data_IF_588765751115
#
_entry.id   IF_588765751115
#
_cell.length_a   1.000
_cell.length_b   1.000
_cell.length_c   1.000
_cell.angle_alpha   90.00
_cell.angle_beta   90.00
_cell.angle_gamma   90.00
#
_symmetry.space_group_name_H-M   'P 1'
#
loop_
_entity.id
_entity.type
_entity.pdbx_description
1 polymer ?
#
# COMPACT_ATOMS: atom_id res chain seq x y z
N UNK A 1 20.63 -3.75 7.29
CA UNK A 1 20.28 -4.82 6.76
C UNK A 1 18.36 -4.39 6.75
N UNK A 2 17.65 -5.07 5.73
CA UNK A 2 16.04 -4.35 5.93
C UNK A 2 15.45 -5.76 5.90
N UNK A 3 14.45 -5.69 7.03
CA UNK A 3 12.82 -6.78 7.30
C UNK A 3 11.71 -5.91 6.78
N UNK A 4 11.49 -6.93 5.57
CA UNK A 4 10.06 -6.92 4.46
C UNK A 4 9.29 -7.72 5.39
N UNK A 5 8.02 -7.32 5.61
CA UNK A 5 6.79 -7.64 6.48
C UNK A 5 5.68 -7.82 5.50
N UNK A 6 5.16 -8.81 5.38
CA UNK A 6 3.63 -9.06 4.91
C UNK A 6 3.00 -9.18 6.08
N UNK A 7 1.31 -8.55 6.84
CA UNK A 7 0.77 -8.99 7.74
C UNK A 7 -0.49 -9.27 7.19
N UNK A 8 -0.79 -10.22 7.98
CA UNK A 8 -2.32 -10.89 7.31
C UNK A 8 -3.18 -9.74 8.24
N UNK A 9 -4.37 -9.54 7.69
CA UNK A 9 -5.25 -8.28 8.57
C UNK A 9 -5.79 -9.17 9.34
N UNK A 10 -6.11 -10.38 9.35
CA UNK A 10 -6.95 -11.51 10.66
C UNK A 10 -5.90 -11.84 11.25
N UNK A 11 -5.54 -10.96 12.33
CA UNK A 11 -5.41 -10.77 14.05
C UNK A 11 -3.41 -10.45 13.35
N UNK A 12 -3.36 -10.21 12.01
CA UNK A 12 -2.07 -8.83 12.08
C UNK A 12 -1.07 -9.78 12.18
N UNK A 13 -0.65 -11.22 11.90
CA UNK A 13 0.25 -11.94 11.83
C UNK A 13 1.26 -12.14 10.78
N UNK A 14 2.35 -12.22 10.69
CA UNK A 14 3.05 -12.08 9.94
C UNK A 14 2.94 -13.12 8.31
N UNK A 15 2.45 -13.45 7.64
CA UNK A 15 2.36 -14.43 6.53
C UNK A 15 3.40 -14.37 5.65
N UNK A 16 4.27 -13.65 5.41
CA UNK A 16 5.39 -13.38 4.82
C UNK A 16 6.27 -12.41 5.09
N UNK A 17 7.48 -13.29 5.03
CA UNK A 17 9.05 -12.02 5.73
C UNK A 17 10.22 -12.43 5.38
N UNK A 18 10.97 -11.28 4.36
CA UNK A 18 12.03 -11.43 3.92
C UNK A 18 13.02 -10.31 4.62
N UNK A 19 14.29 -10.98 4.45
CA UNK A 19 15.52 -9.86 4.87
C UNK A 19 16.44 -9.86 3.97
N UNK A 20 16.73 -8.32 3.67
CA UNK A 20 17.30 -7.68 2.29
C UNK A 20 18.30 -6.72 2.93
N UNK A 21 19.52 -6.96 2.19
CA UNK A 21 20.02 -5.53 2.46
C UNK A 21 19.85 -4.60 2.58
N UNK A 22 20.42 -3.13 3.28
CA UNK A 22 19.59 -2.31 3.16
C UNK A 22 19.33 -0.63 2.53
N UNK A 23 19.93 -1.56 1.22
CA UNK A 23 19.82 -0.61 -0.19
C UNK A 23 19.02 -0.61 -1.20
N UNK A 24 18.13 -2.41 -0.60
CA UNK A 24 17.29 -2.72 -1.75
C UNK A 24 15.65 -1.86 -1.54
N UNK A 25 15.35 -1.42 -2.27
CA UNK A 25 13.95 -0.49 -2.61
C UNK A 25 12.93 -1.77 -2.36
N UNK A 26 11.75 -1.59 -1.30
CA UNK A 26 10.78 -1.86 -0.84
C UNK A 26 9.70 -2.57 -1.97
N UNK A 27 9.76 -1.76 -3.25
CA UNK A 27 9.09 -2.44 -4.75
C UNK A 27 9.60 -3.28 -5.22
N UNK A 28 11.17 -3.73 -5.29
CA UNK A 28 11.48 -4.73 -5.30
C UNK A 28 11.13 -6.19 -4.69
N UNK A 29 10.69 -6.17 -3.24
CA UNK A 29 10.24 -7.39 -2.83
C UNK A 29 9.12 -7.17 -2.87
N UNK A 30 7.98 -6.49 -3.20
CA UNK A 30 6.65 -6.38 -3.32
C UNK A 30 6.54 -7.31 -4.76
N UNK A 31 7.25 -6.86 -5.83
CA UNK A 31 7.58 -7.59 -7.20
C UNK A 31 7.54 -9.17 -7.17
N UNK A 32 8.73 -9.72 -5.59
CA UNK A 32 8.57 -11.40 -5.53
C UNK A 32 7.51 -11.71 -4.62
N UNK A 33 6.66 -11.25 -3.89
CA UNK A 33 5.38 -11.65 -3.26
C UNK A 33 4.30 -12.50 -4.28
N UNK A 34 4.32 -13.95 -3.96
CA UNK A 34 3.05 -13.83 -4.93
C UNK A 34 1.50 -14.05 -4.25
N UNK A 35 1.24 -12.64 -4.26
CA UNK A 35 -0.27 -12.70 -3.70
C UNK A 35 -1.21 -13.47 -4.77
N UNK A 36 -2.06 -14.35 -3.85
CA UNK A 36 -3.35 -14.86 -4.45
C UNK A 36 -4.55 -14.09 -5.28
N UNK A 37 -5.44 -14.14 -6.50
CA UNK A 37 -6.09 -13.66 -7.01
C UNK A 37 -7.26 -13.75 -5.79
N UNK A 38 -7.69 -11.92 -6.06
CA UNK A 38 -8.92 -11.65 -5.19
C UNK A 38 -7.88 -11.17 -3.69
N UNK A 39 -7.09 -11.19 -3.58
CA UNK A 39 -5.84 -10.43 -2.68
C UNK A 39 -6.15 -8.94 -2.39
N UNK A 40 -6.20 -8.27 -1.33
CA UNK A 40 -5.83 -6.66 -1.75
C UNK A 40 -4.87 -6.38 -0.74
N UNK A 41 -4.29 -5.54 -1.47
CA UNK A 41 -2.65 -5.48 -0.61
C UNK A 41 -2.77 -3.88 -0.11
N UNK A 42 -2.48 -3.70 0.57
CA UNK A 42 -2.60 -2.59 1.32
C UNK A 42 -1.14 -1.64 1.91
N UNK A 43 -1.16 -0.96 1.36
CA UNK A 43 0.94 -0.31 0.96
C UNK A 43 1.15 1.21 1.31
N UNK A 44 1.92 1.43 1.42
CA UNK A 44 2.79 3.62 1.87
C UNK A 44 2.73 3.54 0.37
N UNK A 45 3.22 5.11 0.11
CA UNK A 45 3.59 5.42 -0.59
C UNK A 45 4.65 5.28 -1.71
N UNK A 46 5.60 4.60 -0.56
CA UNK A 46 6.69 4.18 -1.55
C UNK A 46 6.60 3.03 -1.81
N UNK A 47 6.09 2.41 -2.03
CA UNK A 47 5.47 1.28 -2.94
C UNK A 47 4.46 1.74 -4.38
N UNK A 48 4.93 2.95 -4.71
CA UNK A 48 3.94 3.41 -6.02
C UNK A 48 4.72 3.14 -6.80
N UNK A 49 4.63 2.01 -7.75
CA UNK A 49 5.09 1.43 -8.57
C UNK A 49 3.81 1.34 -9.96
N UNK A 50 4.00 2.18 -10.79
CA UNK A 50 2.82 1.59 -12.00
C UNK A 50 2.97 0.55 -12.60
N UNK A 51 4.48 -0.26 -12.74
CA UNK A 51 4.22 -1.62 -13.75
C UNK A 51 3.66 -2.36 -12.40
N UNK A 52 3.93 -2.42 -11.61
CA UNK A 52 3.50 -3.13 -10.15
C UNK A 52 2.11 -3.17 -10.02
N UNK A 53 1.76 -1.73 -10.29
CA UNK A 53 0.21 -1.76 -10.31
C UNK A 53 -0.63 -2.75 -11.18
N UNK A 54 -0.35 -2.66 -12.61
CA UNK A 54 -0.19 -2.90 -13.63
C UNK A 54 -0.66 -4.64 -13.82
N UNK A 55 0.78 -4.69 -13.34
CA UNK A 55 0.56 -6.79 -12.84
C UNK A 55 -0.03 -7.04 -11.96
N UNK A 56 -0.06 -6.47 -10.66
CA UNK A 56 -1.73 -6.65 -10.16
C UNK A 56 -2.75 -7.07 -10.69
N UNK A 57 -3.03 -5.94 -11.11
CA UNK A 57 -3.93 -5.61 -11.59
C UNK A 57 -4.31 -6.95 -12.72
N UNK A 58 -3.66 -7.10 -13.30
CA UNK A 58 -3.63 -8.27 -14.44
C UNK A 58 -3.69 -9.55 -13.81
N UNK A 59 -2.96 -9.61 -12.59
CA UNK A 59 -3.00 -10.92 -11.61
C UNK A 59 -3.99 -11.11 -10.99
N UNK A 60 -5.26 -10.33 -10.96
CA UNK A 60 -6.43 -10.09 -10.15
C UNK A 60 -6.43 -9.29 -8.67
N UNK A 61 -5.34 -9.46 -8.61
CA UNK A 61 -4.78 -9.07 -7.34
C UNK A 61 -4.77 -6.86 -6.77
N UNK A 62 -5.90 -6.86 -5.58
CA UNK A 62 -6.07 -5.23 -5.33
C UNK A 62 -5.05 -4.79 -5.21
N UNK A 63 -5.61 -3.78 -5.14
CA UNK A 63 -4.30 -2.55 -4.16
C UNK A 63 -4.97 -1.48 -3.53
N UNK A 64 -4.65 -0.96 -2.39
CA UNK A 64 -5.00 0.19 -1.93
C UNK A 64 -3.72 1.21 -1.49
N UNK A 65 -3.58 2.25 -2.09
CA UNK A 65 -2.35 2.57 -1.60
C UNK A 65 -2.88 4.32 -1.45
N UNK A 66 -1.55 5.19 -0.47
CA UNK A 66 -1.73 6.18 -0.85
C UNK A 66 -1.31 7.05 -1.84
N UNK A 67 -1.49 7.90 -2.56
CA UNK A 67 -1.31 8.67 -4.11
C UNK A 67 -0.22 9.59 -3.76
N UNK A 68 0.30 9.81 -4.39
CA UNK A 68 1.62 10.86 -4.29
C UNK A 68 1.69 12.30 -5.18
N UNK A 69 1.90 12.71 -4.20
CA UNK A 69 1.58 14.22 -4.41
C UNK A 69 1.77 15.06 -5.51
N UNK A 70 2.75 14.39 -6.27
CA UNK A 70 2.99 14.78 -7.65
C UNK A 70 2.73 13.95 -8.87
N UNK A 71 1.41 12.93 -8.27
CA UNK A 71 1.09 11.94 -9.24
C UNK A 71 -0.08 12.79 -10.31
N UNK A 72 0.16 12.67 -11.79
CA UNK A 72 -0.39 13.21 -12.53
C UNK A 72 -1.67 12.17 -13.58
N UNK A 73 -2.81 12.94 -13.42
CA UNK A 73 -3.80 11.77 -13.84
C UNK A 73 -5.24 12.67 -14.70
N UNK A 74 -6.09 12.43 -14.83
CA UNK A 74 -7.09 12.84 -15.11
C UNK A 74 -8.22 12.24 -15.10
N UNK A 75 -9.33 12.98 -14.74
CA UNK A 75 -10.47 12.36 -13.73
C UNK A 75 -11.60 11.66 -15.46
N UNK A 76 -11.98 10.61 -15.94
CA UNK A 76 -12.47 9.75 -16.20
C UNK A 76 -13.99 9.59 -16.48
N UNK A 77 -14.51 9.63 -15.03
CA UNK A 77 -15.30 9.82 -14.23
C UNK A 77 -15.39 10.39 -12.91
N UNK A 78 -16.25 11.41 -12.37
CA UNK A 78 -16.78 11.63 -11.19
C UNK A 78 -17.57 10.51 -10.66
N UNK A 79 -17.95 10.00 -9.08
CA UNK A 79 -18.86 9.18 -8.49
C UNK A 79 -19.69 10.04 -7.44
N UNK A 80 -20.65 9.40 -7.31
CA UNK A 80 -21.19 9.97 -5.98
C UNK A 80 -20.31 10.14 -4.76
N UNK A 81 -19.82 11.00 -4.42
CA UNK A 81 -19.50 10.71 -2.93
C UNK A 81 -20.35 10.36 -1.76
N UNK A 82 -20.02 9.38 -0.89
CA UNK A 82 -21.33 9.08 0.49
C UNK A 82 -21.03 10.66 1.25
N UNK A 83 -22.53 11.00 0.79
CA UNK A 83 -22.84 12.28 2.87
C UNK A 83 -22.66 11.31 3.62
N UNK A 84 -22.41 12.17 4.47
CA UNK A 84 -21.65 11.66 5.98
C UNK A 84 -20.68 11.10 6.34
N UNK A 85 -19.33 10.52 5.25
CA UNK A 85 -18.77 9.91 5.80
C UNK A 85 -16.90 10.47 5.52
N UNK A 86 -16.88 11.27 5.45
CA UNK A 86 -15.42 12.07 5.28
C UNK A 86 -15.10 11.88 3.75
N UNK A 87 -15.77 11.40 2.90
CA UNK A 87 -15.28 11.29 1.71
C UNK A 87 -16.00 12.82 0.94
N UNK A 88 -14.68 13.32 -0.03
CA UNK A 88 -14.76 14.62 -0.06
C UNK A 88 -14.70 14.32 -1.74
N UNK A 89 -14.17 13.48 -2.38
CA UNK A 89 -14.11 12.79 -4.12
C UNK A 89 -13.91 11.40 -3.79
N UNK A 90 -14.82 10.78 -4.81
CA UNK A 90 -14.69 9.52 -5.58
C UNK A 90 -14.32 9.62 -7.21
N UNK A 91 -13.82 9.26 -7.74
CA UNK A 91 -13.23 9.46 -9.19
C UNK A 91 -12.78 8.69 -9.61
N UNK A 92 -12.71 7.84 -10.76
CA UNK A 92 -12.11 6.85 -11.68
C UNK A 92 -11.24 7.86 -12.86
N UNK A 93 -9.60 7.36 -12.19
CA UNK A 93 -9.23 8.11 -13.27
C UNK A 93 -7.97 7.25 -14.22
N UNK A 94 -7.47 7.81 -15.21
CA UNK A 94 -6.44 7.65 -16.23
C UNK A 94 -4.86 8.14 -15.44
N UNK A 95 -3.85 7.67 -15.10
CA UNK A 95 -2.73 8.04 -14.47
C UNK A 95 -1.94 8.76 -16.37
N UNK A 96 -1.49 9.76 -16.17
CA UNK A 96 -1.37 10.80 -17.41
C UNK A 96 0.14 11.18 -17.56
N UNK A 97 1.11 11.13 -16.54
CA UNK A 97 2.76 11.34 -15.90
C UNK A 97 3.14 10.71 -17.30
N UNK A 98 4.21 11.23 -17.43
CA UNK A 98 5.38 10.75 -18.77
C UNK A 98 6.01 8.96 -18.67
N UNK A 99 5.13 8.58 -19.40
CA UNK A 99 5.05 6.82 -19.53
C UNK A 99 4.36 6.36 -18.88
N UNK A 100 3.23 7.29 -18.17
CA UNK A 100 2.77 6.34 -17.23
C UNK A 100 1.58 5.20 -17.54
N UNK A 101 0.91 5.59 -18.79
CA UNK A 101 -0.16 5.05 -19.60
C UNK A 101 0.88 3.45 -19.99
N UNK A 102 1.80 3.77 -20.63
CA UNK A 102 2.90 2.49 -21.00
C UNK A 102 3.13 1.39 -19.55
N UNK A 103 3.04 2.41 -18.42
CA UNK A 103 3.31 1.20 -17.38
C UNK A 103 1.96 1.01 -16.72
N UNK A 104 1.16 1.40 -16.85
CA UNK A 104 0.13 0.96 -16.21
C UNK A 104 -1.52 1.68 -17.30
N UNK A 105 -1.72 0.86 -18.27
CA UNK A 105 -2.90 1.53 -19.10
C UNK A 105 -4.54 1.33 -18.14
N UNK A 106 -4.41 0.88 -17.19
CA UNK A 106 -5.61 0.18 -16.53
C UNK A 106 -6.23 1.80 -16.10
N UNK A 107 -7.69 1.81 -15.94
CA UNK A 107 -8.47 2.83 -15.12
C UNK A 107 -7.90 2.13 -13.63
N UNK A 108 -7.87 3.03 -12.75
CA UNK A 108 -8.01 3.12 -11.22
C UNK A 108 -8.41 4.04 -10.78
N UNK A 109 -8.73 3.56 -9.49
CA UNK A 109 -10.00 4.61 -8.73
C UNK A 109 -9.69 5.90 -7.53
N UNK A 110 -9.38 6.96 -7.19
CA UNK A 110 -9.44 7.81 -6.93
C UNK A 110 -9.93 8.18 -5.58
N UNK A 111 -9.73 8.34 -4.62
CA UNK A 111 -10.68 8.41 -3.26
C UNK A 111 -10.02 9.20 -2.40
N UNK A 112 -11.16 10.63 -2.34
CA UNK A 112 -9.88 12.16 -1.34
C UNK A 112 -11.00 11.84 -0.07
N UNK A 113 -10.67 11.70 1.04
CA UNK A 113 -11.14 11.73 2.54
C UNK A 113 -10.36 12.21 3.46
N UNK A 114 -11.10 12.61 4.17
CA UNK A 114 -10.76 13.73 5.47
C UNK A 114 -10.20 12.74 6.63
N UNK A 115 -9.34 12.74 7.59
CA UNK A 115 -8.93 12.03 8.60
C UNK A 115 -9.55 13.28 9.82
N UNK A 116 -10.53 12.11 10.96
CA UNK A 116 -11.50 12.69 11.55
C UNK A 116 -10.49 13.46 12.69
N UNK A 117 -9.33 12.77 13.52
CA UNK A 117 -8.43 12.88 14.26
C UNK A 117 -7.58 14.26 14.08
N UNK A 118 -7.33 14.47 12.66
CA UNK A 118 -6.39 15.76 12.56
C UNK A 118 -7.14 16.84 11.32
N UNK A 119 -7.88 16.21 10.11
CA UNK A 119 -8.14 17.24 9.25
C UNK A 119 -7.53 17.27 8.46
N UNK A 120 -6.56 16.05 8.25
CA UNK A 120 -5.83 15.80 6.76
C UNK A 120 -6.73 15.15 6.03
N UNK A 121 -6.22 15.85 4.80
CA UNK A 121 -6.59 15.28 3.38
C UNK A 121 -6.14 14.36 2.90
N UNK A 122 -6.23 13.18 2.82
CA UNK A 122 -6.14 12.19 2.60
C UNK A 122 -6.58 11.44 1.03
N UNK A 123 -5.07 11.19 0.54
CA UNK A 123 -5.71 11.06 -1.10
C UNK A 123 -5.43 9.53 -1.75
N UNK A 124 -6.28 8.15 -1.83
CA UNK A 124 -5.82 6.75 -1.87
C UNK A 124 -6.50 6.86 -3.47
N UNK A 125 -5.39 5.15 -3.78
CA UNK A 125 -5.60 5.17 -5.22
C UNK A 125 -6.11 3.73 -4.78
N UNK A 126 -6.62 3.19 -5.74
CA UNK A 126 -7.04 1.68 -6.22
C UNK A 126 -7.54 1.38 -7.27
N UNK A 127 -7.30 0.16 -7.84
CA UNK A 127 -7.88 -1.15 -8.88
C UNK A 127 -8.86 -1.13 -8.68
N UNK A 128 -9.53 -1.52 -6.97
CA UNK A 128 -10.82 -2.38 -6.71
C UNK A 128 -12.28 -1.03 -7.29
N UNK A 129 -12.82 -1.26 -8.11
CA UNK A 129 -13.74 -0.53 -8.07
C UNK A 129 -15.25 -0.40 -7.69
N UNK A 130 -15.14 -2.27 -6.98
CA UNK A 130 -16.27 -2.52 -6.57
C UNK A 130 -16.21 -2.19 -5.13
N UNK A 131 -15.26 -1.86 -3.97
CA UNK A 131 -15.71 -1.51 -2.85
C UNK A 131 -15.96 0.55 -2.80
N UNK A 132 -16.67 0.44 -1.66
CA UNK A 132 -17.22 1.33 -1.41
C UNK A 132 -16.32 2.44 -0.75
N UNK A 133 -16.05 3.70 -1.03
CA UNK A 133 -15.30 4.88 -1.22
C UNK A 133 -14.91 4.76 0.83
N UNK A 134 -15.54 4.66 1.38
CA UNK A 134 -15.57 4.71 2.85
C UNK A 134 -14.93 3.46 3.50
N UNK A 135 -14.78 2.35 2.51
CA UNK A 135 -14.11 1.00 2.87
C UNK A 135 -13.24 1.24 2.32
N UNK A 136 -12.64 1.96 1.16
CA UNK A 136 -11.41 2.18 1.15
C UNK A 136 -10.35 2.93 2.32
N UNK A 137 -11.07 3.73 2.43
CA UNK A 137 -10.77 4.94 3.38
C UNK A 137 -10.19 4.04 4.88
N UNK A 138 -11.38 3.20 5.11
CA UNK A 138 -10.77 2.15 6.58
C UNK A 138 -9.74 1.20 6.39
N UNK A 139 -9.76 0.52 4.97
CA UNK A 139 -8.99 -0.86 4.83
C UNK A 139 -7.72 -0.18 4.92
N UNK A 140 -7.13 0.99 4.26
CA UNK A 140 -5.71 1.94 4.24
C UNK A 140 -5.76 2.56 5.85
N UNK A 141 -6.51 2.96 6.77
CA UNK A 141 -6.28 2.74 8.30
C UNK A 141 -5.75 2.12 9.06
N UNK A 142 -6.48 0.61 8.69
CA UNK A 142 -5.75 -0.65 9.46
C UNK A 142 -4.48 -0.92 8.82
N UNK A 143 -3.94 -0.12 8.01
CA UNK A 143 -2.21 -0.14 7.75
C UNK A 143 -1.38 0.02 8.67
N UNK A 144 -2.26 1.13 9.72
CA UNK A 144 -1.60 1.71 10.85
C UNK A 144 -0.81 0.68 11.41
N UNK A 145 -1.91 -1.08 11.53
CA UNK A 145 -1.08 -1.97 12.47
C UNK A 145 0.13 -2.11 12.22
N UNK A 146 0.91 -2.37 11.12
CA UNK A 146 2.11 -2.34 10.60
C UNK A 146 3.06 -2.01 11.59
N UNK A 147 2.52 -0.47 11.68
CA UNK A 147 3.54 0.27 12.50
C UNK A 147 3.82 0.01 13.52
N UNK A 148 2.47 -0.19 14.31
CA UNK A 148 2.11 -0.77 15.51
C UNK A 148 2.95 -1.74 15.85
N UNK A 149 3.17 -3.05 15.29
CA UNK A 149 3.46 -4.04 15.12
C UNK A 149 5.01 -4.40 15.04
N UNK A 150 5.65 -3.28 14.31
CA UNK A 150 7.44 -2.72 14.18
C UNK A 150 7.33 -2.36 15.27
N UNK A 151 6.89 -1.07 15.94
CA UNK A 151 7.19 -0.57 17.34
C UNK A 151 7.07 -1.69 18.81
N UNK A 152 6.28 -2.67 18.54
CA UNK A 152 6.04 -3.61 19.55
C UNK A 152 7.29 -4.86 19.14
N UNK A 153 7.74 -5.10 18.27
CA UNK A 153 8.77 -5.82 17.62
C UNK A 153 10.03 -5.15 18.27
N UNK A 154 10.17 -3.91 18.10
CA UNK A 154 11.14 -3.20 18.22
C UNK A 154 11.70 -3.18 20.01
N UNK A 155 10.38 -3.02 20.59
CA UNK A 155 10.15 -2.91 21.73
C UNK A 155 10.62 -4.06 22.68
N UNK A 156 10.13 -5.06 22.73
CA UNK A 156 9.95 -6.12 23.49
C UNK A 156 11.11 -7.08 22.77
N UNK A 157 11.80 -7.29 21.64
CA UNK A 157 12.98 -8.18 21.14
C UNK A 157 14.22 -6.95 21.60
N UNK A 158 14.27 -5.59 22.04
CA UNK A 158 15.30 -4.88 22.62
C UNK A 158 16.33 -5.18 21.39
N UNK A 159 15.84 -5.09 20.05
CA UNK A 159 16.64 -5.18 18.88
C UNK A 159 17.47 -3.62 18.81
N UNK A 160 18.78 -3.40 19.76
CA UNK A 160 18.83 -1.94 19.17
C UNK A 160 20.48 -2.12 18.28
N UNK A 161 20.57 -3.28 18.49
CA UNK A 161 21.96 -3.10 17.33
C UNK A 161 21.94 -4.83 16.77
N UNK A 162 22.36 -5.50 15.66
CA UNK A 162 22.41 -6.78 15.17
C UNK A 162 23.49 -7.35 15.02
N UNK A 163 24.19 -8.20 16.19
CA UNK A 163 25.09 -9.11 16.51
C UNK A 163 25.47 -9.67 14.88
N UNK A 164 26.55 -9.11 14.52
CA UNK A 164 27.19 -10.01 12.67
C UNK A 164 26.45 -9.40 11.53
N UNK A 165 26.76 -9.27 10.44
CA UNK A 165 27.00 -8.40 9.03
C UNK A 165 25.83 -9.15 8.01
N UNK A 166 26.05 -10.46 8.25
CA UNK A 166 25.38 -11.53 7.58
C UNK A 166 23.63 -11.76 7.45
N UNK A 167 23.30 -12.33 6.43
CA UNK A 167 21.74 -12.26 6.27
C UNK A 167 21.68 -13.22 7.66
N UNK A 168 22.02 -14.56 7.51
CA UNK A 168 21.77 -15.93 8.58
C UNK A 168 22.21 -15.32 9.98
N UNK A 169 22.96 -14.62 10.22
CA UNK A 169 22.85 -14.10 11.57
C UNK A 169 21.70 -13.50 11.98
N UNK A 170 21.17 -12.59 11.13
CA UNK A 170 20.17 -11.68 11.33
C UNK A 170 18.90 -12.70 11.71
N UNK A 171 18.90 -13.67 10.96
CA UNK A 171 17.87 -14.95 10.56
C UNK A 171 17.76 -15.88 12.07
N UNK A 172 18.86 -15.88 12.80
CA UNK A 172 18.98 -16.41 13.84
C UNK A 172 18.74 -15.72 15.06
N UNK A 173 18.91 -14.57 15.03
CA UNK A 173 18.65 -13.74 16.27
C UNK A 173 17.22 -13.07 16.50
#
# INVERSE_FOLDING_TARGET
MKLHLVLDHDGYLPCYGVITEGNVHDVKVAWRIPFPAGTVVVDDRGYNDYRLFAYWTEAGVFFVTRMKDNAQFEVIEEHPAPRNRNILRDQTIRLTGAGAQDKCPHLLRRVEAVREDTGETLVFMTNHHGLGASTVAAIYKDRWQVELFFKALKQNLKIKTFVGTSANAVKIQ
#
